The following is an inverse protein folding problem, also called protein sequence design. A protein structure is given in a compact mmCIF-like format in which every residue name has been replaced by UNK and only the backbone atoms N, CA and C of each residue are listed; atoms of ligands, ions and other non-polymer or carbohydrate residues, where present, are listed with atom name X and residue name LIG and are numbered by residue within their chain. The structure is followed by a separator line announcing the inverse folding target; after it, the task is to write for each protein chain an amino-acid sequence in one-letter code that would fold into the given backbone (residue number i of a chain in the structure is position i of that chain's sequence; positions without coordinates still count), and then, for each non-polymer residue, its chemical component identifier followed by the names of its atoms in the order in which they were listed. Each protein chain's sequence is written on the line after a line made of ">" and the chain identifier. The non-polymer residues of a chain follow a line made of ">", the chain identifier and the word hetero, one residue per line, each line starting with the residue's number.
data_IF_555923757457
#
_entry.id   IF_555923757457
#
_cell.length_a   1.000
_cell.length_b   1.000
_cell.length_c   1.000
_cell.angle_alpha   90.00
_cell.angle_beta   90.00
_cell.angle_gamma   90.00
#
_symmetry.space_group_name_H-M   'P 1'
#
loop_
_entity.id
_entity.type
_entity.pdbx_description
1 polymer ?
#
# COMPACT_ATOMS: atom_id res chain seq x y z
N UNK A 1 -2.66 -9.32 3.85
CA UNK A 1 -4.75 -8.36 3.38
C UNK A 1 -5.39 -9.32 2.85
N UNK A 2 -4.80 -10.16 1.96
CA UNK A 2 -5.80 -11.27 1.07
C UNK A 2 -6.71 -11.97 2.15
N UNK A 3 -6.24 -12.60 3.82
CA UNK A 3 -6.87 -13.49 4.41
C UNK A 3 -8.05 -12.62 5.17
N UNK A 4 -8.10 -11.13 4.95
CA UNK A 4 -10.07 -10.71 5.07
C UNK A 4 -10.61 -10.61 4.18
N UNK A 5 -10.07 -10.20 3.02
CA UNK A 5 -10.66 -10.32 1.63
C UNK A 5 -11.11 -12.07 1.49
N UNK A 6 -10.75 -13.30 1.83
CA UNK A 6 -10.86 -14.14 1.61
C UNK A 6 -12.16 -14.68 2.59
N UNK A 7 -11.79 -14.18 4.05
CA UNK A 7 -12.61 -14.43 4.96
C UNK A 7 -13.67 -13.88 4.31
N UNK A 8 -14.06 -12.27 4.34
CA UNK A 8 -15.35 -11.41 4.06
C UNK A 8 -16.44 -12.19 3.19
N UNK A 9 -15.84 -12.78 2.20
CA UNK A 9 -16.71 -13.45 1.18
C UNK A 9 -17.31 -14.96 1.43
N UNK A 10 -15.92 -15.91 2.62
CA UNK A 10 -16.59 -17.27 3.19
C UNK A 10 -17.38 -17.05 3.98
N UNK A 11 -17.01 -16.09 4.96
CA UNK A 11 -17.85 -16.17 6.28
C UNK A 11 -18.73 -14.45 6.16
N UNK A 12 -19.66 -14.45 5.56
CA UNK A 12 -20.35 -12.99 5.82
C UNK A 12 -21.19 -12.61 6.98
N UNK A 13 -20.74 -11.69 7.50
CA UNK A 13 -21.93 -11.45 8.90
C UNK A 13 -21.36 -11.87 10.27
N UNK A 14 -19.80 -13.00 9.91
CA UNK A 14 -19.20 -13.42 11.41
C UNK A 14 -18.01 -11.97 11.45
N UNK A 15 -17.57 -11.77 13.02
CA UNK A 15 -16.63 -10.42 12.80
C UNK A 15 -15.05 -11.45 12.78
N UNK A 16 -14.06 -10.60 12.10
CA UNK A 16 -12.69 -10.88 11.70
C UNK A 16 -11.96 -11.20 12.83
N UNK A 17 -11.06 -12.60 13.06
CA UNK A 17 -10.53 -13.05 14.01
C UNK A 17 -9.16 -11.82 14.70
N UNK A 18 -8.83 -10.59 13.81
CA UNK A 18 -8.11 -9.54 13.91
C UNK A 18 -8.32 -8.13 13.96
N UNK A 19 -9.43 -7.64 15.19
CA UNK A 19 -10.09 -6.47 15.36
C UNK A 19 -9.18 -5.47 14.47
N UNK A 20 -7.72 -4.73 14.39
CA UNK A 20 -7.42 -4.10 13.74
C UNK A 20 -7.66 -3.68 12.46
N UNK A 21 -7.79 -4.83 11.85
CA UNK A 21 -8.29 -4.64 10.15
C UNK A 21 -9.79 -5.14 9.98
N UNK A 22 -10.46 -3.71 9.65
CA UNK A 22 -11.94 -3.78 9.18
C UNK A 22 -12.14 -2.59 8.46
N UNK A 23 -13.80 -3.10 7.78
CA UNK A 23 -14.53 -1.86 6.89
C UNK A 23 -15.47 -1.36 7.84
N UNK A 24 -15.21 0.00 7.43
CA UNK A 24 -16.39 0.88 8.00
C UNK A 24 -17.30 0.65 6.90
N UNK A 25 -18.73 1.19 7.66
CA UNK A 25 -20.14 1.04 6.81
C UNK A 25 -19.84 1.98 5.67
N UNK A 26 -19.05 2.97 5.30
CA UNK A 26 -19.50 3.71 4.21
C UNK A 26 -18.68 2.67 3.20
N UNK A 27 -17.67 2.18 3.73
CA UNK A 27 -16.75 0.94 2.77
C UNK A 27 -17.07 0.17 2.81
N UNK A 28 -17.81 -0.90 3.55
CA UNK A 28 -18.58 -1.71 2.88
C UNK A 28 -19.70 -1.57 2.04
N UNK A 29 -20.90 -0.61 2.30
CA UNK A 29 -21.41 0.16 1.43
C UNK A 29 -20.99 0.29 -0.23
N UNK A 30 -19.40 1.04 -0.41
CA UNK A 30 -19.17 1.08 -1.43
C UNK A 30 -18.21 -0.37 -1.73
N UNK A 31 -17.47 -0.88 -1.66
CA UNK A 31 -17.76 -2.28 -2.31
C UNK A 31 -18.69 -2.96 -2.44
N UNK A 32 -20.02 -3.07 -1.59
CA UNK A 32 -20.85 -4.06 -2.11
C UNK A 32 -21.40 -3.36 -3.30
N UNK A 33 -21.98 -1.93 -3.35
CA UNK A 33 -22.21 -0.93 -4.77
C UNK A 33 -20.86 -1.55 -6.17
N UNK A 34 -20.11 -1.68 -6.09
CA UNK A 34 -18.68 -1.77 -6.44
C UNK A 34 -18.97 -2.76 -7.40
N UNK A 35 -19.00 -4.38 -6.23
CA UNK A 35 -19.56 -5.20 -7.19
C UNK A 35 -20.57 -5.41 -7.53
N UNK A 36 -21.90 -4.98 -7.07
CA UNK A 36 -23.02 -4.96 -7.58
C UNK A 36 -22.84 -4.45 -9.35
N UNK A 37 -21.86 -3.53 -9.45
CA UNK A 37 -21.54 -2.54 -10.66
C UNK A 37 -20.61 -3.34 -11.54
N UNK A 38 -19.85 -4.11 -10.98
CA UNK A 38 -18.28 -4.70 -11.90
C UNK A 38 -19.62 -5.84 -12.89
N UNK A 39 -18.97 -5.54 -14.01
CA UNK A 39 -19.26 -6.31 -14.96
C UNK A 39 -18.80 -8.05 -14.87
N UNK A 40 -20.31 -8.94 -15.03
CA UNK A 40 -19.85 -10.61 -15.43
C UNK A 40 -19.99 -10.92 -14.06
N UNK A 41 -20.63 -12.00 -13.53
CA UNK A 41 -20.44 -13.09 -12.26
C UNK A 41 -18.95 -13.81 -12.62
N UNK A 42 -18.46 -14.44 -13.56
CA UNK A 42 -17.27 -14.64 -13.91
C UNK A 42 -16.01 -14.12 -13.48
N UNK A 43 -16.05 -12.73 -13.70
CA UNK A 43 -14.81 -11.81 -13.41
C UNK A 43 -15.13 -11.48 -11.76
N UNK A 44 -15.95 -11.59 -11.16
CA UNK A 44 -15.78 -10.94 -9.79
C UNK A 44 -15.17 -11.64 -8.92
N UNK A 45 -14.94 -12.97 -8.96
CA UNK A 45 -14.33 -13.88 -8.24
C UNK A 45 -13.05 -14.79 -8.86
N UNK A 46 -12.29 -14.22 -10.13
CA UNK A 46 -10.97 -14.77 -10.36
C UNK A 46 -9.90 -14.74 -9.60
N UNK A 47 -9.59 -14.13 -8.36
CA UNK A 47 -9.10 -14.34 -7.72
C UNK A 47 -9.29 -15.90 -6.51
N UNK A 48 -10.55 -15.75 -6.31
CA UNK A 48 -10.75 -17.35 -5.25
C UNK A 48 -11.04 -18.41 -6.76
N UNK A 49 -11.38 -17.82 -7.76
CA UNK A 49 -11.29 -19.18 -8.46
C UNK A 49 -10.29 -19.46 -9.20
N UNK A 50 -9.17 -18.56 -8.99
CA UNK A 50 -7.39 -19.03 -8.59
C UNK A 50 -7.15 -19.75 -7.75
N UNK A 51 -7.68 -19.02 -6.57
CA UNK A 51 -7.12 -19.90 -5.35
C UNK A 51 -7.90 -21.42 -5.13
N UNK A 52 -9.53 -21.61 -5.85
CA UNK A 52 -10.28 -22.90 -6.08
C UNK A 52 -9.04 -23.83 -7.05
N UNK A 53 -9.03 -23.18 -7.91
CA UNK A 53 -8.21 -24.10 -9.58
C UNK A 53 -6.55 -24.45 -8.68
N UNK A 54 -5.81 -23.45 -8.08
CA UNK A 54 -4.70 -24.42 -8.12
C UNK A 54 -4.58 -25.46 -6.87
N UNK A 55 -3.72 -26.52 -6.33
CA UNK A 55 -3.62 -27.56 -6.18
C UNK A 55 -3.24 -27.29 -4.39
N UNK A 56 -1.80 -27.29 -3.87
CA UNK A 56 -1.46 -27.40 -2.70
C UNK A 56 -1.20 -26.31 -2.43
N UNK A 57 -0.53 -25.61 -3.30
CA UNK A 57 -0.16 -24.50 -2.84
C UNK A 57 0.01 -22.98 -3.43
N UNK A 58 -0.15 -21.51 -3.09
CA UNK A 58 -0.71 -20.62 -3.28
C UNK A 58 0.63 -19.68 -3.44
N UNK A 59 1.60 -19.04 -4.08
CA UNK A 59 2.39 -17.71 -3.93
C UNK A 59 1.55 -16.43 -3.84
N UNK A 60 1.88 -15.10 -2.95
CA UNK A 60 1.41 -14.24 -2.72
C UNK A 60 2.51 -13.30 -2.72
N UNK A 61 2.61 -12.65 -3.04
CA UNK A 61 3.61 -11.09 -3.05
C UNK A 61 3.54 -11.10 -1.76
N UNK A 62 4.52 -10.17 -0.55
CA UNK A 62 4.32 -10.19 0.14
C UNK A 62 5.44 -10.84 1.08
N UNK A 63 5.38 -10.25 2.68
CA UNK A 63 6.45 -10.65 3.01
C UNK A 63 6.21 -11.50 4.84
N UNK A 64 6.29 -12.52 5.15
CA UNK A 64 5.96 -13.48 6.52
C UNK A 64 6.33 -12.62 7.46
N UNK A 65 7.62 -11.65 7.64
CA UNK A 65 8.13 -10.69 8.54
C UNK A 65 6.83 -9.68 9.11
N UNK A 66 5.97 -9.36 8.26
CA UNK A 66 5.11 -8.25 8.14
C UNK A 66 3.78 -9.17 8.35
N UNK A 67 3.23 -9.48 7.19
CA UNK A 67 2.04 -10.17 7.48
C UNK A 67 1.85 -11.89 7.98
N UNK A 68 2.91 -11.94 8.52
CA UNK A 68 2.96 -13.91 8.84
C UNK A 68 1.57 -14.29 9.58
N UNK A 69 1.52 -13.65 10.89
CA UNK A 69 0.13 -14.18 11.65
C UNK A 69 -1.63 -13.70 10.27
N UNK A 70 -1.79 -13.02 9.27
CA UNK A 70 -2.75 -13.23 8.38
C UNK A 70 -2.37 -14.52 7.23
N UNK A 71 -1.01 -14.30 6.99
CA UNK A 71 -0.67 -15.70 5.77
C UNK A 71 -1.25 -17.51 6.64
N UNK A 72 -0.77 -17.12 7.69
CA UNK A 72 -1.26 -18.51 8.94
C UNK A 72 -2.36 -18.69 8.58
N UNK A 73 -3.34 -17.58 9.02
CA UNK A 73 -4.45 -17.92 9.00
C UNK A 73 -5.46 -17.94 7.45
N UNK A 74 -5.00 -17.22 6.77
CA UNK A 74 -5.30 -18.00 5.35
C UNK A 74 -5.52 -19.41 4.59
N UNK A 75 -4.17 -19.36 5.50
CA UNK A 75 -3.77 -20.82 4.91
C UNK A 75 -4.72 -22.04 5.52
N UNK A 76 -5.25 -21.51 6.89
CA UNK A 76 -6.22 -22.76 7.52
C UNK A 76 -7.26 -22.51 6.93
N UNK A 77 -7.71 -21.30 6.59
CA UNK A 77 -9.29 -21.09 6.12
C UNK A 77 -9.29 -21.22 4.86
N UNK A 78 -8.48 -21.38 3.71
CA UNK A 78 -8.18 -21.97 2.82
C UNK A 78 -8.13 -23.66 2.52
N UNK A 79 -7.50 -24.00 3.64
CA UNK A 79 -6.84 -25.59 3.35
C UNK A 79 -5.56 -25.56 2.29
N UNK A 80 -4.66 -24.82 1.94
CA UNK A 80 -4.03 -24.73 1.45
C UNK A 80 -2.82 -23.70 1.70
N UNK A 81 -1.62 -23.74 1.30
CA UNK A 81 -0.47 -23.43 1.94
C UNK A 81 -0.15 -22.11 1.35
N UNK A 82 -0.08 -20.96 1.76
CA UNK A 82 0.20 -19.70 1.17
C UNK A 82 1.51 -19.64 1.47
N UNK A 83 2.41 -19.11 0.83
CA UNK A 83 3.94 -18.76 0.71
C UNK A 83 3.94 -17.68 -0.12
N UNK A 84 4.59 -16.95 1.03
CA UNK A 84 5.10 -15.74 0.57
C UNK A 84 6.38 -15.67 -0.26
N UNK A 85 6.94 -14.81 -1.13
CA UNK A 85 7.45 -14.77 -2.59
C UNK A 85 8.79 -13.25 -2.46
N UNK A 86 8.65 -12.81 -0.83
CA UNK A 86 8.88 -11.38 -0.90
C UNK A 86 8.03 -9.98 -1.40
N UNK A 87 9.08 -9.20 -1.25
CA UNK A 87 8.56 -7.73 -1.67
C UNK A 87 8.15 -7.42 -3.61
N UNK A 88 9.15 -8.27 -4.01
CA UNK A 88 9.97 -8.01 -5.85
C UNK A 88 10.10 -6.73 -5.80
N UNK A 89 10.23 -5.84 -5.44
CA UNK A 89 10.92 -4.73 -5.87
C UNK A 89 11.84 -4.76 -6.61
N UNK A 90 12.05 -4.13 -7.86
CA UNK A 90 12.45 -3.98 -9.26
C UNK A 90 12.76 -2.97 -8.70
N UNK A 91 14.12 -2.39 -8.84
CA UNK A 91 15.17 -0.68 -8.91
C UNK A 91 15.02 -0.71 -10.23
N UNK A 92 14.84 0.11 -11.01
CA UNK A 92 14.74 -0.10 -12.71
C UNK A 92 15.83 0.97 -12.76
N UNK A 93 16.96 0.67 -13.52
CA UNK A 93 18.27 1.56 -13.87
C UNK A 93 17.51 2.63 -14.90
N UNK A 94 18.76 4.04 -14.89
CA UNK A 94 18.39 4.88 -14.77
C UNK A 94 17.89 4.88 -16.61
N UNK A 95 16.96 6.38 -15.98
CA UNK A 95 16.34 6.96 -17.80
C UNK A 95 16.24 8.41 -17.54
N UNK A 96 16.20 8.97 -18.64
CA UNK A 96 16.77 10.35 -19.07
C UNK A 96 15.40 11.52 -18.05
N UNK A 97 14.32 11.02 -18.22
CA UNK A 97 13.12 11.71 -17.07
C UNK A 97 13.43 11.87 -15.93
N UNK A 98 13.95 10.87 -15.36
CA UNK A 98 15.00 10.59 -13.89
C UNK A 98 15.60 12.57 -13.67
N UNK A 99 15.86 12.84 -14.61
CA UNK A 99 17.21 13.83 -14.09
C UNK A 99 16.00 15.39 -13.91
N UNK A 100 15.39 15.23 -14.06
CA UNK A 100 14.72 17.24 -13.74
C UNK A 100 13.81 16.86 -12.05
N UNK A 101 13.47 15.61 -12.08
CA UNK A 101 12.77 15.40 -10.17
C UNK A 101 13.90 15.18 -9.58
N UNK A 102 15.01 14.61 -9.70
CA UNK A 102 16.23 14.01 -9.19
C UNK A 102 16.65 15.90 -8.51
N UNK A 103 16.80 15.87 -9.45
CA UNK A 103 17.46 18.01 -9.54
C UNK A 103 16.31 18.85 -8.62
N UNK A 104 15.15 18.71 -8.72
CA UNK A 104 14.49 19.67 -7.51
C UNK A 104 14.53 18.79 -6.87
N UNK A 105 14.30 17.48 -6.30
CA UNK A 105 14.47 17.00 -5.13
C UNK A 105 15.82 17.04 -4.53
N UNK A 106 17.25 17.39 -4.73
CA UNK A 106 18.26 17.93 -4.49
C UNK A 106 18.35 18.82 -3.90
N UNK A 107 17.45 19.80 -4.34
CA UNK A 107 17.11 21.66 -3.74
C UNK A 107 16.93 21.33 -2.59
N UNK A 108 15.94 19.84 -2.09
CA UNK A 108 15.15 19.98 -0.92
C UNK A 108 16.04 19.64 0.53
N UNK A 109 15.26 20.22 1.57
CA UNK A 109 15.70 19.27 2.84
C UNK A 109 15.84 18.23 2.97
N UNK A 110 16.77 17.30 3.90
CA UNK A 110 16.30 15.56 4.14
C UNK A 110 15.31 15.27 4.55
N UNK A 111 14.52 14.77 4.33
CA UNK A 111 13.30 14.37 4.59
C UNK A 111 12.07 15.28 4.40
N UNK A 112 12.46 16.34 3.96
CA UNK A 112 11.22 17.48 3.63
C UNK A 112 10.48 16.88 3.09
N UNK A 113 10.10 16.26 1.50
CA UNK A 113 9.51 16.12 0.51
C UNK A 113 8.06 15.28 0.87
N UNK A 114 6.75 15.14 0.69
CA UNK A 114 5.54 14.46 0.73
C UNK A 114 5.98 13.67 -0.73
N UNK A 115 5.92 12.33 -0.80
CA UNK A 115 5.77 12.24 -2.80
C UNK A 115 4.25 11.95 -2.51
N UNK A 116 3.18 11.89 -3.55
CA UNK A 116 1.61 11.77 -3.47
C UNK A 116 2.02 11.61 -4.91
N UNK A 117 0.95 9.96 -4.94
CA UNK A 117 0.25 9.49 -5.89
C UNK A 117 -0.17 8.33 -5.48
N UNK A 118 -1.62 8.44 -6.78
CA UNK A 118 -2.62 7.47 -6.52
C UNK A 118 -2.67 6.52 -7.57
N UNK A 119 -1.84 6.56 -8.72
CA UNK A 119 -1.79 4.95 -9.69
C UNK A 119 -2.76 5.32 -10.79
N UNK A 120 -3.58 6.89 -10.75
CA UNK A 120 -4.28 6.77 -11.89
C UNK A 120 -4.08 8.35 -12.64
N UNK A 121 -4.17 8.12 -14.23
CA UNK A 121 -4.32 9.32 -14.89
C UNK A 121 -4.99 10.30 -14.77
N UNK A 122 -4.94 11.50 -14.30
CA UNK A 122 -5.93 12.45 -14.97
C UNK A 122 -5.54 13.33 -15.18
N UNK A 123 -5.80 14.68 -16.42
CA UNK A 123 -5.25 15.96 -16.68
C UNK A 123 -5.55 16.80 -15.53
N UNK A 124 -4.22 17.42 -15.43
CA UNK A 124 -3.91 18.81 -14.24
C UNK A 124 -4.80 19.31 -14.29
N UNK A 125 -5.00 20.12 -15.74
CA UNK A 125 -6.11 21.16 -15.91
C UNK A 125 -7.53 21.30 -15.55
N UNK A 126 -8.15 19.83 -16.03
CA UNK A 126 -9.69 19.11 -15.08
C UNK A 126 -9.00 19.50 -13.75
N UNK A 127 -8.75 19.12 -13.04
CA UNK A 127 -8.46 18.60 -11.45
C UNK A 127 -7.87 19.70 -11.19
N UNK A 128 -7.05 20.54 -10.99
CA UNK A 128 -6.37 21.29 -9.81
C UNK A 128 -7.02 23.23 -10.08
N UNK A 129 -7.54 23.33 -8.64
CA UNK A 129 -7.94 24.71 -8.86
C UNK A 129 -7.19 25.36 -9.35
N UNK A 130 -8.05 26.70 -10.13
CA UNK A 130 -7.29 27.75 -10.57
C UNK A 130 -6.32 28.50 -10.12
N UNK A 131 -5.46 28.89 -10.43
CA UNK A 131 -3.84 29.18 -10.04
C UNK A 131 -2.98 28.79 -8.70
N UNK A 132 -3.56 27.11 -8.75
CA UNK A 132 -2.86 26.54 -7.73
C UNK A 132 -1.14 26.20 -8.13
N UNK A 133 -0.85 26.07 -8.98
CA UNK A 133 0.68 25.97 -9.56
C UNK A 133 1.44 27.27 -9.44
N UNK A 134 1.02 28.38 -9.27
CA UNK A 134 1.21 29.48 -8.83
C UNK A 134 1.48 29.44 -7.05
N UNK A 135 0.43 29.10 -6.77
CA UNK A 135 0.30 29.34 -4.99
C UNK A 135 1.38 28.35 -4.67
N UNK A 136 1.81 27.35 -5.50
CA UNK A 136 2.33 26.04 -4.96
C UNK A 136 4.22 26.92 -5.16
N UNK A 137 4.22 27.07 -6.49
CA UNK A 137 5.62 27.64 -6.88
C UNK A 137 6.42 27.00 -6.57
N UNK A 138 8.04 27.43 -6.14
CA UNK A 138 9.05 26.19 -5.74
C UNK A 138 9.16 25.05 -4.50
N UNK A 139 7.83 25.21 -4.03
CA UNK A 139 7.51 24.30 -3.10
C UNK A 139 7.50 22.67 -3.28
N UNK A 140 6.65 23.24 -4.64
CA UNK A 140 6.29 21.45 -5.23
C UNK A 140 6.18 21.18 -6.18
N UNK A 141 6.17 20.13 -7.13
CA UNK A 141 6.94 19.83 -8.09
C UNK A 141 5.72 18.99 -8.73
N UNK A 142 4.41 19.53 -9.51
CA UNK A 142 3.34 18.61 -9.83
C UNK A 142 3.49 18.14 -11.37
N UNK A 143 3.73 16.88 -11.78
CA UNK A 143 3.59 16.05 -12.97
C UNK A 143 1.98 15.50 -13.44
N UNK A 144 1.91 15.28 -14.44
CA UNK A 144 1.07 14.79 -15.36
C UNK A 144 1.28 13.80 -16.17
N UNK A 145 0.97 12.69 -15.81
CA UNK A 145 1.58 11.38 -16.30
C UNK A 145 1.95 10.45 -15.75
N UNK A 146 2.66 9.62 -15.83
CA UNK A 146 3.81 8.66 -15.03
C UNK A 146 4.61 9.26 -14.27
N UNK A 147 5.11 9.00 -13.24
CA UNK A 147 6.63 9.14 -12.28
C UNK A 147 7.01 8.14 -11.84
N UNK A 148 8.83 8.23 -12.46
CA UNK A 148 9.84 7.38 -11.70
C UNK A 148 9.56 6.88 -9.92
N UNK A 149 8.21 6.37 -9.61
CA UNK A 149 7.71 6.13 -8.34
C UNK A 149 8.82 5.67 -7.10
N UNK A 150 9.76 4.06 -7.95
CA UNK A 150 10.73 4.23 -7.07
C UNK A 150 11.94 4.84 -6.72
N UNK A 151 12.36 5.39 -8.12
CA UNK A 151 13.64 6.56 -8.08
C UNK A 151 12.82 7.49 -7.29
N UNK A 152 11.84 7.87 -6.96
CA UNK A 152 11.33 8.87 -6.11
C UNK A 152 11.46 8.68 -4.55
N UNK A 153 10.83 7.30 -4.25
CA UNK A 153 10.91 6.51 -3.19
C UNK A 153 12.18 6.60 -2.55
N UNK A 154 13.30 6.18 -3.40
CA UNK A 154 14.67 6.10 -3.04
C UNK A 154 15.47 7.59 -3.14
N UNK A 155 14.92 8.51 -3.06
CA UNK A 155 15.61 9.79 -2.92
C UNK A 155 15.83 10.58 -1.89
N UNK A 156 16.64 10.55 -0.88
CA UNK A 156 17.10 10.41 0.52
C UNK A 156 16.72 11.85 0.90
N UNK A 157 15.60 13.02 0.52
CA UNK A 157 14.78 13.78 0.72
C UNK A 157 13.38 13.87 0.70
N UNK A 158 13.14 12.70 -0.08
CA UNK A 158 11.57 12.52 0.70
C UNK A 158 11.54 11.69 2.10
N UNK A 159 10.46 12.46 2.52
CA UNK A 159 9.71 12.49 4.22
C UNK A 159 8.57 11.33 4.36
N UNK A 160 7.95 11.51 3.27
CA UNK A 160 7.22 10.90 3.37
C UNK A 160 5.93 10.41 2.37
N UNK A 161 5.14 9.27 2.03
CA UNK A 161 4.58 8.80 0.89
C UNK A 161 3.20 8.80 1.24
N UNK A 162 1.90 9.44 0.35
CA UNK A 162 0.76 9.98 0.48
C UNK A 162 0.47 8.92 -0.74
N UNK A 163 -0.22 8.15 -0.03
CA UNK A 163 -0.53 6.73 -1.17
C UNK A 163 -2.22 6.15 -1.02
N UNK A 164 -2.83 5.76 -1.88
CA UNK A 164 -3.81 4.74 -1.95
C UNK A 164 -3.75 3.79 -1.09
N UNK A 165 -2.86 3.30 -0.80
CA UNK A 165 -2.57 2.02 -0.13
C UNK A 165 -2.76 0.88 -0.85
N UNK A 166 -2.34 0.94 -1.97
CA UNK A 166 -2.07 -0.66 -3.13
C UNK A 166 -1.40 -1.00 -2.39
N UNK A 167 -1.43 -2.22 -2.94
CA UNK A 167 -0.13 -3.45 -2.00
C UNK A 167 1.08 -2.81 -2.62
N UNK A 168 1.35 -3.25 -3.91
CA UNK A 168 2.59 -2.60 -4.79
C UNK A 168 3.57 -1.41 -3.61
N UNK A 169 2.68 -0.28 -3.97
CA UNK A 169 3.04 0.85 -3.64
C UNK A 169 2.94 0.49 -1.40
N UNK A 170 2.64 0.49 -1.05
CA UNK A 170 3.14 -0.29 0.05
C UNK A 170 4.45 -0.99 0.27
N UNK A 171 4.94 -2.37 -0.26
CA UNK A 171 6.00 -2.64 -0.22
C UNK A 171 7.10 -1.76 -0.54
N UNK A 172 6.43 -1.09 -1.71
CA UNK A 172 7.76 -0.07 -2.01
C UNK A 172 8.25 1.30 -1.12
N UNK A 173 6.92 1.57 -0.44
CA UNK A 173 7.43 2.48 0.44
C UNK A 173 8.06 1.82 1.95
N UNK A 174 7.98 0.63 1.79
CA UNK A 174 8.44 -0.04 3.07
C UNK A 174 10.10 -0.63 2.54
N UNK A 175 10.15 -1.22 1.39
CA UNK A 175 11.46 -1.22 0.75
C UNK A 175 12.50 -0.14 0.53
N UNK A 176 11.66 1.41 0.97
CA UNK A 176 12.59 2.46 1.02
C UNK A 176 12.71 3.07 2.17
N UNK A 177 12.03 2.53 3.15
CA UNK A 177 11.81 3.19 4.52
C UNK A 177 10.90 4.44 4.82
N UNK A 178 10.28 4.18 3.71
CA UNK A 178 9.82 5.74 3.97
C UNK A 178 8.10 5.75 4.55
N UNK A 179 7.65 6.51 5.57
CA UNK A 179 6.55 6.16 6.14
C UNK A 179 5.06 6.46 5.52
N UNK A 180 3.82 5.74 5.46
CA UNK A 180 2.82 6.35 4.28
C UNK A 180 1.73 7.09 5.34
N UNK A 181 1.14 8.35 4.24
CA UNK A 181 -0.09 8.76 4.24
C UNK A 181 -1.03 8.36 4.10
N UNK A 182 -1.86 7.41 4.50
CA UNK A 182 -3.01 6.68 3.91
C UNK A 182 -3.91 7.52 3.12
N UNK A 183 -4.56 7.47 2.43
CA UNK A 183 -5.76 7.76 1.61
C UNK A 183 -6.39 6.61 0.65
N UNK A 184 -6.91 5.54 1.53
CA UNK A 184 -7.55 4.53 0.82
C UNK A 184 -8.54 4.88 0.39
N UNK A 185 -9.12 4.82 -1.25
CA UNK A 185 -10.15 5.65 -2.12
C UNK A 185 -10.69 3.65 -2.65
N UNK A 186 -11.05 2.50 -2.97
CA UNK A 186 -11.22 1.92 -3.34
C UNK A 186 -10.75 0.52 -2.97
N UNK A 187 -12.13 -0.76 -2.94
CA UNK A 187 -11.51 -2.24 -2.98
C UNK A 187 -10.84 -2.38 -1.25
N UNK A 188 -9.79 -3.32 -1.49
CA UNK A 188 -9.03 -3.78 -0.40
C UNK A 188 -7.98 -2.54 -0.10
N UNK A 189 -8.00 -1.49 -0.26
CA UNK A 189 -7.00 -0.42 0.18
C UNK A 189 -7.26 0.67 1.65
N UNK A 190 -8.58 0.14 1.88
CA UNK A 190 -9.13 0.38 3.43
C UNK A 190 -8.30 -0.60 4.17
N UNK A 191 -8.71 -1.54 3.96
CA UNK A 191 -8.02 -2.94 4.91
C UNK A 191 -6.16 -2.67 4.87
N UNK A 192 -5.82 -2.50 3.49
CA UNK A 192 -4.38 -2.43 3.61
C UNK A 192 -3.91 -1.07 4.18
N UNK A 193 -4.86 -0.07 4.38
CA UNK A 193 -4.55 1.40 5.23
C UNK A 193 -4.68 1.12 6.59
N UNK A 194 -5.53 0.16 7.26
CA UNK A 194 -5.55 -0.09 8.31
C UNK A 194 -4.00 -1.13 8.85
N UNK A 195 -4.19 -2.19 8.01
CA UNK A 195 -2.82 -3.05 8.30
C UNK A 195 -1.79 -2.35 8.64
N UNK A 196 -0.97 -1.01 7.65
CA UNK A 196 0.06 0.23 7.67
C UNK A 196 -0.40 0.89 9.15
N UNK A 197 -1.19 0.83 9.51
CA UNK A 197 -1.81 1.90 10.66
C UNK A 197 -1.09 0.56 11.74
N UNK A 198 -1.49 -0.73 11.86
CA UNK A 198 -1.51 -1.81 12.92
C UNK A 198 0.24 -2.03 13.06
N UNK A 199 0.99 -2.19 11.91
CA UNK A 199 1.77 -2.84 11.74
C UNK A 199 2.99 -0.88 11.89
N UNK A 200 2.39 -0.32 12.32
CA UNK A 200 2.85 1.26 12.94
C UNK A 200 3.80 2.17 11.52
N UNK A 201 3.70 1.43 10.57
CA UNK A 201 4.35 2.15 9.32
C UNK A 201 3.37 3.61 8.80
N UNK A 202 2.60 3.76 9.05
CA UNK A 202 1.45 5.13 8.30
C UNK A 202 0.42 5.33 9.26
N UNK A 203 -0.01 6.30 8.56
CA UNK A 203 -1.28 7.24 9.51
C UNK A 203 -2.51 7.45 8.33
N UNK A 204 -3.54 6.92 8.49
CA UNK A 204 -4.79 7.28 7.85
C UNK A 204 -5.65 8.44 7.67
N UNK A 205 -5.52 8.97 6.93
CA UNK A 205 -6.47 10.31 6.67
C UNK A 205 -8.06 9.52 6.72
N UNK A 206 -8.25 9.78 8.00
CA UNK A 206 -9.87 9.04 8.07
C UNK A 206 -10.96 9.63 7.39
N UNK A 207 -11.61 9.39 6.59
CA UNK A 207 -12.84 10.44 6.05
C UNK A 207 -13.87 10.04 7.14
N UNK A 208 -15.01 11.40 6.95
CA UNK A 208 -16.32 11.19 8.05
C UNK A 208 -17.00 10.35 7.86
N UNK A 209 -18.07 10.18 8.61
CA UNK A 209 -19.67 9.64 8.53
C UNK A 209 -20.01 9.45 7.31
N UNK A 210 -19.69 10.49 5.70
CA UNK A 210 -20.59 9.88 4.88
C UNK A 210 -19.44 9.49 4.26
N UNK A 211 -17.92 9.13 4.23
CA UNK A 211 -17.00 8.77 3.36
C UNK A 211 -16.11 10.12 2.86
N UNK A 212 -16.24 11.57 3.67
CA UNK A 212 -15.80 12.31 3.03
C UNK A 212 -14.64 12.92 3.40
N UNK A 213 -13.49 13.21 1.78
CA UNK A 213 -11.85 13.90 2.68
C UNK A 213 -11.85 15.30 3.18
N UNK A 214 -11.33 15.77 4.32
CA UNK A 214 -11.14 17.18 4.70
C UNK A 214 -9.74 17.21 4.43
N UNK A 215 -9.43 18.55 3.97
CA UNK A 215 -7.96 18.67 3.77
C UNK A 215 -7.03 19.73 4.94
N UNK A 216 -8.27 19.96 5.60
CA UNK A 216 -8.05 19.94 6.84
C UNK A 216 -7.15 18.46 7.96
N UNK A 217 -8.28 17.77 7.78
CA UNK A 217 -7.33 16.47 8.29
C UNK A 217 -6.27 15.79 7.25
N UNK A 218 -6.38 15.75 6.12
CA UNK A 218 -5.18 15.79 5.38
C UNK A 218 -3.72 16.64 5.83
N UNK A 219 -4.25 17.61 5.96
CA UNK A 219 -3.10 18.40 6.29
C UNK A 219 -2.30 18.24 7.59
N UNK A 220 -3.46 17.85 8.92
CA UNK A 220 -2.52 17.23 10.09
C UNK A 220 -1.83 15.73 9.84
N UNK A 221 -2.82 15.22 9.47
CA UNK A 221 -1.87 13.79 9.13
C UNK A 221 -0.06 13.89 8.58
N UNK A 222 0.06 15.06 7.12
CA UNK A 222 1.13 15.21 6.58
C UNK A 222 2.32 16.04 7.85
N UNK A 223 1.55 16.52 8.41
CA UNK A 223 2.54 16.82 9.61
C UNK A 223 2.77 16.01 10.72
N UNK A 224 1.67 15.61 10.94
CA UNK A 224 1.94 14.58 12.24
C UNK A 224 3.03 13.56 11.25
N UNK A 225 3.04 13.01 10.51
CA UNK A 225 3.66 12.10 9.64
C UNK A 225 5.45 12.47 9.44
N UNK A 226 5.60 13.49 8.66
CA UNK A 226 6.88 14.24 8.28
C UNK A 226 7.33 15.13 9.40
N UNK A 227 6.76 16.24 9.88
CA UNK A 227 7.27 17.10 10.26
C UNK A 227 7.38 17.12 12.19
N UNK A 228 6.01 16.18 12.62
CA UNK A 228 6.03 16.34 14.13
C UNK A 228 6.50 15.19 15.10
N UNK A 229 7.10 15.64 16.21
CA UNK A 229 7.50 14.08 17.06
C UNK A 229 6.19 13.51 17.64
N UNK A 230 5.15 13.81 16.97
CA UNK A 230 4.19 12.66 17.32
C UNK A 230 4.10 11.69 16.23
N UNK A 231 5.09 12.29 15.04
CA UNK A 231 5.05 10.93 14.35
C UNK A 231 6.61 10.22 14.43
N UNK A 232 7.31 10.64 14.87
CA UNK A 232 8.53 10.30 14.75
C UNK A 232 8.59 8.81 15.08
N UNK A 233 7.78 8.22 15.91
CA UNK A 233 7.78 6.16 16.15
C UNK A 233 7.25 5.68 14.53
N UNK A 234 6.64 6.54 13.95
CA UNK A 234 5.97 5.84 12.59
C UNK A 234 7.30 6.03 11.07
N UNK A 235 8.20 7.07 11.36
CA UNK A 235 9.54 6.84 10.74
C UNK A 235 10.43 5.99 11.09
N UNK A 236 10.62 5.83 12.20
CA UNK A 236 11.27 4.88 12.86
C UNK A 236 11.30 3.16 12.52
N UNK A 237 9.56 3.46 12.62
CA UNK A 237 9.05 1.89 12.14
C UNK A 237 9.12 1.61 10.50
N UNK A 238 8.94 2.24 9.88
CA UNK A 238 8.99 2.45 8.11
C UNK A 238 10.77 2.29 8.13
N UNK A 239 11.71 2.57 8.65
CA UNK A 239 12.76 2.60 8.70
C UNK A 239 13.42 0.84 8.87
N UNK A 240 13.10 0.64 10.62
CA UNK A 240 12.87 -0.69 10.52
C UNK A 240 11.98 -1.81 9.64
N UNK A 241 11.11 -1.28 9.43
CA UNK A 241 10.74 -2.50 8.12
C UNK A 241 11.70 -2.87 7.01
N UNK A 242 11.95 -1.40 6.50
CA UNK A 242 13.15 -1.70 5.46
C UNK A 242 14.35 -2.75 5.85
N UNK A 243 14.64 -2.82 7.10
CA UNK A 243 15.58 -3.87 7.36
C UNK A 243 14.92 -5.22 7.01
N UNK A 244 13.68 -5.07 7.90
CA UNK A 244 13.16 -6.64 7.91
C UNK A 244 12.85 -7.22 6.77
N UNK A 245 12.25 -6.38 5.78
CA UNK A 245 12.06 -6.99 4.46
C UNK A 245 13.49 -7.48 3.32
N UNK A 246 14.67 -6.54 3.62
CA UNK A 246 16.22 -6.80 3.14
C UNK A 246 16.75 -7.71 3.66
N UNK A 247 15.92 -8.38 4.65
CA UNK A 247 16.86 -9.41 5.31
C UNK A 247 15.89 -11.02 4.79
N UNK A 248 14.98 -10.38 4.50
CA UNK A 248 14.14 -12.01 4.12
C UNK A 248 14.20 -12.62 2.41
N UNK A 249 15.16 -13.78 3.59
CA UNK A 249 15.62 -14.99 2.47
C UNK A 249 14.10 -15.83 2.84
N UNK A 250 13.86 -16.29 1.17
CA UNK A 250 12.80 -16.53 0.35
C UNK A 250 12.98 -17.93 0.95
N UNK A 251 13.67 -18.46 1.83
CA UNK A 251 13.69 -19.59 2.39
C UNK A 251 12.50 -21.32 2.63
N UNK A 252 11.44 -20.45 2.39
CA UNK A 252 10.12 -21.00 2.29
C UNK A 252 9.53 -21.65 1.16
N UNK A 253 10.33 -20.64 0.13
CA UNK A 253 9.86 -20.90 -1.31
C UNK A 253 11.35 -22.21 -1.76
N UNK A 254 12.58 -21.94 -1.48
CA UNK A 254 13.15 -23.09 -1.56
C UNK A 254 12.76 -24.38 -0.99
N UNK A 255 12.61 -24.29 0.19
CA UNK A 255 11.84 -25.91 0.84
C UNK A 255 11.16 -26.03 0.19
N UNK A 256 10.22 -25.42 -0.56
CA UNK A 256 8.73 -25.75 -1.03
C UNK A 256 9.50 -26.74 -2.80
N UNK A 257 10.18 -26.06 -3.30
CA UNK A 257 10.63 -26.36 -4.47
C UNK A 257 12.03 -27.53 -4.11
N UNK A 258 12.48 -28.07 -2.88
CA UNK A 258 13.58 -29.05 -2.61
C UNK A 258 12.80 -29.75 -2.06
N UNK A 259 11.82 -29.59 -1.64
CA UNK A 259 11.15 -30.84 -0.67
C UNK A 259 10.24 -31.80 -1.87
N UNK A 260 9.94 -31.28 -3.14
CA UNK A 260 9.21 -32.02 -4.12
C UNK A 260 10.04 -33.11 -5.04
N UNK A 261 11.83 -33.13 -4.68
CA UNK A 261 12.64 -33.80 -5.41
C UNK A 261 12.70 -35.21 -4.67
N UNK A 262 12.11 -35.33 -3.48
CA UNK A 262 12.27 -36.51 -2.68
C UNK A 262 10.90 -37.69 -2.59
N UNK A 263 10.04 -37.57 -3.61
CA UNK A 263 9.08 -38.64 -3.15
C UNK A 263 8.77 -39.27 -5.24
#
# INVERSE_FOLDING_TARGET
>A
MTSFIFYYFKKPGVEFPFPEIYFRDYESKLLDKLLSCALNPEEKDRASEGVARSYKIVLIKGSRKIEGKYIDYVSELIGKKFVSVGSLVQELGPNDEDFKITEWLNKKEKKSTVFVSFGEERKLEETLPKGFLERVGERGLVMEGWAPQLKILGHDNIGGFLSHCGWNSVLESMHFGIPIIAVPMHLDQPIIARFVEDIGVGVEVVRDSKGQLHKERLAEVIKQVVIEKSGEFVRIKAVEMKVKISDEVVAELVEVCTSSSSS
#
